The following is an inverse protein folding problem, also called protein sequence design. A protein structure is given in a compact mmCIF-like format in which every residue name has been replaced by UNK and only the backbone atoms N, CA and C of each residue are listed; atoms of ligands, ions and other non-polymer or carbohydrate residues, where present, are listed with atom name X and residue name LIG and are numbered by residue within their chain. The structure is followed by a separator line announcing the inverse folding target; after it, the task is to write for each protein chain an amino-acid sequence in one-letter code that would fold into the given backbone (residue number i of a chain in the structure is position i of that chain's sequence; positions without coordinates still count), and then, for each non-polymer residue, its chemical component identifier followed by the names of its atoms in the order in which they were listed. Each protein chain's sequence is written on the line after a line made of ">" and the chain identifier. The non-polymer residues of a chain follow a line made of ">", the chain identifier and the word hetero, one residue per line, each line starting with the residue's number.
data_IF_859492650887
#
_entry.id   IF_859492650887
#
_cell.length_a   1.000
_cell.length_b   1.000
_cell.length_c   1.000
_cell.angle_alpha   90.00
_cell.angle_beta   90.00
_cell.angle_gamma   90.00
#
_symmetry.space_group_name_H-M   'P 1'
#
loop_
_entity.id
_entity.type
_entity.pdbx_description
1 polymer ?
#
# COMPACT_ATOMS: atom_id res chain seq x y z
N UNK A 1 -28.62 -41.40 -42.02
CA UNK A 1 -28.73 -41.28 -40.69
C UNK A 1 -29.64 -41.57 -39.91
N UNK A 2 -30.79 -40.27 -39.77
CA UNK A 2 -31.85 -40.89 -39.43
C UNK A 2 -32.99 -42.13 -39.57
N UNK A 3 -32.25 -43.01 -40.09
CA UNK A 3 -32.92 -44.19 -40.77
C UNK A 3 -32.56 -45.45 -39.32
N UNK A 4 -31.21 -45.20 -39.18
CA UNK A 4 -30.42 -45.69 -37.99
C UNK A 4 -30.91 -45.99 -36.92
N UNK A 5 -31.49 -44.79 -36.06
CA UNK A 5 -31.91 -44.50 -34.94
C UNK A 5 -33.47 -45.19 -34.84
N UNK A 6 -34.58 -45.26 -36.36
CA UNK A 6 -35.85 -45.33 -35.91
C UNK A 6 -35.95 -46.97 -36.12
N UNK A 7 -34.71 -47.88 -36.81
CA UNK A 7 -34.94 -49.53 -36.96
C UNK A 7 -34.88 -50.25 -35.77
N UNK A 8 -34.07 -48.93 -34.56
CA UNK A 8 -33.09 -49.98 -33.33
C UNK A 8 -34.66 -49.77 -31.98
N UNK A 9 -33.95 -51.02 -31.35
CA UNK A 9 -35.44 -51.24 -30.34
C UNK A 9 -35.40 -50.35 -28.99
N UNK A 10 -36.78 -50.03 -28.68
CA UNK A 10 -37.07 -49.00 -27.85
C UNK A 10 -35.88 -48.56 -26.32
N UNK A 11 -35.51 -50.06 -25.89
CA UNK A 11 -34.05 -49.98 -25.59
C UNK A 11 -32.80 -49.24 -25.56
N UNK A 12 -32.47 -50.09 -26.76
CA UNK A 12 -31.36 -49.51 -27.26
C UNK A 12 -31.40 -47.74 -28.30
N UNK A 13 -32.66 -47.32 -28.33
CA UNK A 13 -32.53 -45.88 -28.51
C UNK A 13 -32.51 -45.04 -27.13
N UNK A 14 -33.11 -45.60 -26.04
CA UNK A 14 -33.36 -45.11 -24.51
C UNK A 14 -31.19 -45.07 -24.22
N UNK A 15 -30.91 -45.94 -24.60
CA UNK A 15 -29.64 -46.12 -24.33
C UNK A 15 -28.51 -45.23 -24.75
N UNK A 16 -28.80 -45.27 -26.65
CA UNK A 16 -28.24 -44.00 -27.31
C UNK A 16 -28.05 -43.07 -26.86
N UNK A 17 -29.71 -42.59 -26.41
CA UNK A 17 -29.81 -41.10 -26.32
C UNK A 17 -28.67 -40.71 -24.44
N UNK A 18 -28.95 -41.35 -23.89
CA UNK A 18 -28.17 -41.24 -22.75
C UNK A 18 -26.84 -41.42 -22.91
N UNK A 19 -26.25 -42.39 -23.62
CA UNK A 19 -24.49 -42.14 -24.34
C UNK A 19 -24.55 -40.40 -24.70
N UNK A 20 -25.51 -40.09 -25.53
CA UNK A 20 -25.27 -38.84 -26.08
C UNK A 20 -25.10 -37.50 -24.88
N UNK A 21 -25.77 -37.87 -24.19
CA UNK A 21 -26.02 -36.60 -23.52
C UNK A 21 -24.89 -36.89 -22.37
N UNK A 22 -24.54 -37.96 -21.94
CA UNK A 22 -22.70 -38.07 -21.00
C UNK A 22 -22.29 -37.08 -21.75
N UNK A 23 -21.98 -38.13 -23.28
CA UNK A 23 -20.96 -37.14 -24.36
C UNK A 23 -20.95 -35.46 -24.16
N UNK A 24 -22.08 -34.96 -24.01
CA UNK A 24 -22.57 -34.12 -23.99
C UNK A 24 -22.09 -32.72 -22.76
N UNK A 25 -22.61 -33.85 -21.70
CA UNK A 25 -21.63 -33.40 -20.60
C UNK A 25 -20.82 -33.12 -20.37
N UNK A 26 -19.92 -34.15 -20.55
CA UNK A 26 -18.20 -34.24 -20.75
C UNK A 26 -17.73 -32.98 -21.26
N UNK A 27 -18.02 -32.51 -22.87
CA UNK A 27 -17.72 -31.75 -23.45
C UNK A 27 -17.63 -30.36 -22.79
N UNK A 28 -18.81 -30.10 -22.23
CA UNK A 28 -19.74 -29.16 -21.27
C UNK A 28 -18.46 -28.71 -19.93
N UNK A 29 -18.54 -29.83 -19.47
CA UNK A 29 -17.26 -30.17 -18.14
C UNK A 29 -16.16 -29.84 -18.57
N UNK A 30 -15.57 -30.35 -19.72
CA UNK A 30 -13.87 -29.82 -20.43
C UNK A 30 -13.99 -28.47 -20.64
N UNK A 31 -14.64 -27.83 -21.35
CA UNK A 31 -14.96 -26.53 -21.89
C UNK A 31 -15.26 -25.25 -20.47
N UNK A 32 -15.54 -25.71 -19.21
CA UNK A 32 -15.76 -24.95 -18.03
C UNK A 32 -14.60 -25.31 -17.45
N UNK A 33 -13.65 -26.34 -17.43
CA UNK A 33 -12.51 -26.06 -16.87
C UNK A 33 -11.26 -25.50 -17.52
N UNK A 34 -11.34 -25.31 -19.05
CA UNK A 34 -10.25 -24.60 -19.31
C UNK A 34 -10.62 -22.60 -19.41
N UNK A 35 -12.01 -22.49 -18.80
CA UNK A 35 -11.62 -21.18 -18.76
C UNK A 35 -11.89 -20.78 -17.21
N UNK A 36 -12.20 -21.94 -16.31
CA UNK A 36 -11.66 -21.50 -14.75
C UNK A 36 -10.24 -21.42 -14.86
N UNK A 37 -9.28 -22.33 -15.30
CA UNK A 37 -7.92 -22.61 -15.79
C UNK A 37 -7.22 -21.04 -15.83
N UNK A 38 -8.06 -20.58 -17.02
CA UNK A 38 -7.36 -19.24 -17.93
C UNK A 38 -7.82 -18.06 -16.85
N UNK A 39 -8.98 -17.84 -15.89
CA UNK A 39 -9.00 -17.20 -15.34
C UNK A 39 -8.49 -17.48 -13.94
N UNK A 40 -8.04 -18.26 -13.50
CA UNK A 40 -6.94 -18.34 -12.06
C UNK A 40 -5.82 -18.17 -12.73
N UNK A 41 -5.44 -18.43 -13.57
CA UNK A 41 -3.74 -18.01 -13.99
C UNK A 41 -3.72 -16.38 -14.00
N UNK A 42 -5.07 -15.42 -14.41
CA UNK A 42 -5.08 -14.49 -14.78
C UNK A 42 -5.14 -13.95 -13.75
N UNK A 43 -5.60 -14.01 -12.69
CA UNK A 43 -5.59 -13.84 -11.52
C UNK A 43 -4.48 -13.60 -10.58
N UNK A 44 -4.18 -14.82 -11.21
CA UNK A 44 -2.33 -15.24 -10.26
C UNK A 44 -1.23 -14.18 -10.61
N UNK A 45 -1.68 -14.20 -12.02
CA UNK A 45 -0.72 -12.80 -13.37
C UNK A 45 -1.02 -11.71 -12.63
N UNK A 46 -2.30 -11.23 -12.01
CA UNK A 46 -2.46 -9.50 -11.83
C UNK A 46 -1.78 -9.88 -10.23
N UNK A 47 -2.11 -10.94 -9.31
CA UNK A 47 -1.82 -10.35 -8.19
C UNK A 47 -0.05 -10.13 -7.78
N UNK A 48 0.61 -11.34 -8.99
CA UNK A 48 2.17 -11.26 -8.56
C UNK A 48 2.61 -9.88 -9.03
N UNK A 49 1.89 -9.35 -10.36
CA UNK A 49 2.70 -8.08 -10.60
C UNK A 49 1.86 -6.76 -9.94
N UNK A 50 1.05 -7.39 -8.90
CA UNK A 50 0.61 -6.26 -8.28
C UNK A 50 1.84 -6.45 -7.04
N UNK A 51 2.03 -7.80 -6.43
CA UNK A 51 3.08 -7.62 -5.83
C UNK A 51 4.36 -7.37 -6.10
N UNK A 52 5.14 -7.57 -7.07
CA UNK A 52 6.37 -6.89 -7.69
C UNK A 52 6.03 -5.40 -7.70
N UNK A 53 4.89 -4.42 -8.29
CA UNK A 53 5.19 -3.31 -8.07
C UNK A 53 5.49 -2.59 -6.77
N UNK A 54 4.52 -3.41 -5.42
CA UNK A 54 4.51 -2.75 -4.49
C UNK A 54 5.61 -2.95 -4.17
N UNK A 55 6.70 -4.39 -4.12
CA UNK A 55 8.05 -4.74 -3.87
C UNK A 55 9.01 -3.27 -4.54
N UNK A 56 9.21 -3.14 -5.68
CA UNK A 56 9.66 -2.17 -6.05
C UNK A 56 9.49 -0.96 -5.63
N UNK A 57 8.10 -0.85 -5.45
CA UNK A 57 8.19 1.04 -5.05
C UNK A 57 8.54 1.15 -3.36
N UNK A 58 8.31 -0.11 -2.40
CA UNK A 58 9.31 0.38 -1.08
C UNK A 58 10.13 0.35 -1.15
N UNK A 59 11.24 -0.60 -2.17
CA UNK A 59 12.60 -0.62 -2.64
C UNK A 59 13.03 0.72 -2.85
N UNK A 60 12.59 1.28 -4.03
CA UNK A 60 12.55 2.45 -4.44
C UNK A 60 12.25 3.75 -3.36
N UNK A 61 11.14 3.66 -2.52
CA UNK A 61 11.22 4.66 -1.22
C UNK A 61 12.39 4.64 -0.15
N UNK A 62 12.79 2.81 0.10
CA UNK A 62 13.77 2.89 0.94
C UNK A 62 15.04 3.52 0.66
N UNK A 63 15.42 3.14 -0.57
CA UNK A 63 16.52 3.78 -1.02
C UNK A 63 16.76 5.17 -1.30
N UNK A 64 15.32 6.15 -1.88
CA UNK A 64 15.07 7.61 -1.67
C UNK A 64 15.00 8.28 0.41
N UNK A 65 15.05 7.52 0.54
CA UNK A 65 15.03 7.52 1.89
C UNK A 65 16.28 7.35 2.20
N UNK A 66 16.89 6.34 1.90
CA UNK A 66 18.32 6.38 2.28
C UNK A 66 19.59 7.64 1.98
N UNK A 67 19.08 7.71 0.83
CA UNK A 67 20.07 8.55 -0.24
C UNK A 67 19.61 10.23 0.30
N UNK A 68 18.40 10.50 0.14
CA UNK A 68 18.20 11.90 0.93
C UNK A 68 18.50 12.07 2.20
N UNK A 69 17.83 10.97 3.46
CA UNK A 69 18.51 10.84 4.41
C UNK A 69 20.02 11.68 4.74
N UNK A 70 20.91 10.56 3.95
CA UNK A 70 22.51 11.26 4.22
C UNK A 70 22.96 11.94 3.44
N UNK A 71 22.63 12.77 2.55
CA UNK A 71 22.29 14.37 2.25
C UNK A 71 21.81 15.41 3.04
N UNK A 72 20.39 14.71 3.35
CA UNK A 72 19.85 15.63 4.59
C UNK A 72 20.05 16.03 6.37
N UNK A 73 21.02 14.86 6.82
CA UNK A 73 21.56 14.32 8.01
C UNK A 73 22.11 15.27 8.27
N UNK A 74 23.07 15.67 7.08
CA UNK A 74 24.36 16.83 6.91
C UNK A 74 23.35 17.99 6.98
N UNK A 75 23.03 18.22 6.58
CA UNK A 75 22.60 19.85 6.38
C UNK A 75 21.26 20.36 7.12
N UNK A 76 20.83 20.44 8.20
CA UNK A 76 19.66 20.91 8.99
C UNK A 76 18.88 22.16 8.31
N UNK A 77 19.82 23.07 7.84
CA UNK A 77 18.91 24.44 7.01
C UNK A 77 18.09 23.71 5.79
N UNK A 78 18.16 22.36 4.91
CA UNK A 78 17.76 21.80 3.87
C UNK A 78 16.69 20.56 4.63
N UNK A 79 16.36 20.47 6.10
CA UNK A 79 15.86 19.98 6.43
C UNK A 79 14.64 20.60 7.06
N UNK A 80 14.93 21.54 7.59
CA UNK A 80 14.30 23.07 7.91
C UNK A 80 13.17 23.55 6.59
N UNK A 81 13.87 23.69 5.58
CA UNK A 81 13.37 24.17 4.48
C UNK A 81 12.21 23.31 4.10
N UNK A 82 12.43 21.80 3.99
CA UNK A 82 11.78 20.91 3.47
C UNK A 82 10.62 20.58 3.97
N UNK A 83 10.74 20.74 5.54
CA UNK A 83 9.09 20.25 6.35
C UNK A 83 8.55 21.93 6.39
N UNK A 84 9.01 23.41 6.07
CA UNK A 84 8.26 24.72 5.62
C UNK A 84 7.44 23.87 4.42
N UNK A 85 8.33 23.79 3.35
CA UNK A 85 7.44 23.34 2.47
C UNK A 85 6.39 22.61 2.24
N UNK A 86 6.58 21.37 3.11
CA UNK A 86 5.30 20.38 3.16
C UNK A 86 4.74 21.27 3.85
N UNK A 87 4.48 21.67 5.20
CA UNK A 87 3.81 22.97 5.81
C UNK A 87 2.97 23.55 4.81
N UNK A 88 3.84 24.33 4.10
CA UNK A 88 2.97 25.43 3.33
C UNK A 88 2.04 24.79 2.06
N UNK A 89 2.48 23.25 1.36
CA UNK A 89 1.77 22.56 0.89
C UNK A 89 0.26 22.29 1.14
N UNK A 90 0.25 21.76 2.68
CA UNK A 90 -0.70 21.39 3.56
C UNK A 90 -1.42 22.61 3.97
N UNK A 91 -0.82 23.85 3.81
CA UNK A 91 -1.76 24.81 4.38
C UNK A 91 -1.68 25.28 5.71
N UNK A 92 -0.58 24.45 6.52
CA UNK A 92 0.07 24.58 7.90
C UNK A 92 0.88 25.77 8.32
N UNK A 93 0.94 26.30 9.66
CA UNK A 93 1.95 26.87 9.66
C UNK A 93 2.69 26.35 11.23
N UNK A 94 3.81 25.92 10.33
CA UNK A 94 5.35 25.91 11.61
C UNK A 94 5.80 27.07 12.35
N UNK A 95 6.15 26.83 13.48
CA UNK A 95 6.29 27.81 14.50
C UNK A 95 7.56 27.82 14.90
N UNK A 96 8.14 26.50 14.56
CA UNK A 96 9.45 26.30 15.55
C UNK A 96 9.30 24.89 15.03
N UNK A 97 11.17 24.39 14.78
CA UNK A 97 11.65 23.55 14.23
C UNK A 97 13.01 23.02 15.33
N UNK A 98 12.99 22.26 15.81
CA UNK A 98 14.83 22.06 16.66
C UNK A 98 14.85 20.45 16.13
N UNK A 99 16.11 20.25 15.44
CA UNK A 99 17.05 19.41 15.25
C UNK A 99 18.28 19.31 15.97
N UNK A 100 18.35 17.92 16.38
CA UNK A 100 19.52 17.30 17.07
C UNK A 100 20.06 16.22 16.39
N UNK A 101 20.89 15.08 16.76
CA UNK A 101 21.86 13.92 16.09
C UNK A 101 20.41 12.67 16.55
N UNK A 102 19.92 12.69 17.42
CA UNK A 102 18.73 12.18 17.94
C UNK A 102 17.49 12.55 18.06
N UNK A 103 16.78 13.19 17.65
CA UNK A 103 15.69 13.54 18.03
C UNK A 103 15.18 15.21 16.83
N UNK A 104 14.26 15.11 15.96
CA UNK A 104 13.66 16.12 15.62
C UNK A 104 12.09 16.52 16.46
N UNK A 105 12.22 18.04 16.54
CA UNK A 105 11.20 19.17 17.63
C UNK A 105 10.38 19.39 16.62
N UNK A 106 8.79 19.20 16.00
CA UNK A 106 8.17 20.36 15.08
C UNK A 106 6.93 20.51 15.51
N UNK A 107 6.99 22.52 16.10
CA UNK A 107 5.79 22.87 16.88
C UNK A 107 5.15 23.28 15.38
N UNK A 108 3.42 23.22 15.44
CA UNK A 108 3.22 23.54 14.49
C UNK A 108 1.57 23.88 14.63
N UNK A 109 0.94 24.84 13.99
CA UNK A 109 -0.93 24.90 14.45
C UNK A 109 -1.48 24.13 13.39
N UNK A 110 -2.25 22.81 14.12
CA UNK A 110 -2.94 21.87 13.59
C UNK A 110 -4.21 22.70 12.48
N UNK A 111 -4.80 22.31 11.64
CA UNK A 111 -5.91 22.94 11.32
C UNK A 111 -6.76 21.32 11.24
N UNK A 112 -7.23 20.47 10.23
CA UNK A 112 -7.75 18.75 10.87
C UNK A 112 -7.42 18.04 10.48
N UNK A 113 -7.60 16.52 11.67
CA UNK A 113 -6.66 15.90 11.77
C UNK A 113 -6.36 14.90 10.53
N UNK A 114 -6.75 14.93 9.60
CA UNK A 114 -6.42 14.57 8.01
C UNK A 114 -5.48 14.91 7.48
N UNK A 115 -4.81 16.19 7.71
CA UNK A 115 -3.76 17.11 7.50
C UNK A 115 -3.10 17.35 8.05
N UNK A 116 -2.44 17.00 9.67
CA UNK A 116 -2.65 16.52 10.42
C UNK A 116 -1.61 15.65 10.31
N UNK A 117 -2.31 14.53 10.13
CA UNK A 117 -1.87 13.28 10.19
C UNK A 117 -0.87 13.05 8.99
N UNK A 118 -0.97 13.80 7.60
CA UNK A 118 -0.67 13.52 6.37
C UNK A 118 0.69 14.17 6.65
N UNK A 119 0.95 15.81 7.17
CA UNK A 119 1.58 16.20 7.71
C UNK A 119 3.31 15.54 8.58
N UNK A 120 2.42 15.17 9.49
CA UNK A 120 3.37 13.77 10.68
C UNK A 120 3.73 12.80 9.56
N UNK A 121 3.66 12.26 8.60
CA UNK A 121 3.82 10.98 8.20
C UNK A 121 4.92 11.43 6.81
N UNK A 122 4.67 12.50 6.42
CA UNK A 122 5.12 13.22 5.32
C UNK A 122 7.10 13.90 6.16
N UNK A 123 6.82 14.47 7.47
CA UNK A 123 7.99 14.82 8.19
C UNK A 123 8.90 13.56 8.69
N UNK A 124 7.90 12.59 8.97
CA UNK A 124 8.43 11.39 9.20
C UNK A 124 9.73 10.53 8.09
N UNK A 125 9.25 10.48 6.99
CA UNK A 125 9.42 10.57 5.95
C UNK A 125 10.40 11.17 5.07
N UNK A 126 10.66 12.16 5.12
CA UNK A 126 11.36 13.29 4.85
C UNK A 126 13.06 13.32 5.84
N UNK A 127 12.46 13.24 6.87
CA UNK A 127 13.59 13.23 8.00
C UNK A 127 14.48 11.82 8.10
N UNK A 128 13.70 11.09 7.97
CA UNK A 128 14.06 9.43 8.66
C UNK A 128 13.98 9.16 9.77
N UNK A 129 13.46 10.24 10.77
CA UNK A 129 12.48 9.64 12.36
C UNK A 129 11.24 9.46 12.14
N UNK A 130 10.98 8.68 13.52
CA UNK A 130 10.09 8.10 13.56
C UNK A 130 9.46 8.72 14.56
N UNK A 131 8.16 8.89 14.07
CA UNK A 131 7.29 9.87 15.25
C UNK A 131 7.27 8.91 16.70
N UNK A 132 7.56 9.59 17.46
CA UNK A 132 7.51 9.41 19.18
C UNK A 132 6.39 9.44 19.79
N UNK A 133 5.91 11.36 19.83
CA UNK A 133 4.83 11.58 20.60
C UNK A 133 4.20 12.71 19.94
N UNK A 134 3.37 13.33 20.09
CA UNK A 134 2.84 14.65 19.94
C UNK A 134 1.69 15.17 20.64
N UNK A 135 1.79 16.20 21.17
CA UNK A 135 1.58 16.84 22.63
C UNK A 135 0.88 18.08 21.44
N UNK A 136 -0.73 18.10 22.04
CA UNK A 136 -1.97 19.22 21.81
C UNK A 136 -1.42 19.85 23.17
N UNK A 137 -1.67 21.58 22.96
CA UNK A 137 -1.21 22.63 23.85
C UNK A 137 -2.49 23.87 23.34
N UNK A 138 -2.75 24.87 24.29
CA UNK A 138 -3.22 25.85 23.74
C UNK A 138 -2.65 26.75 24.70
N UNK A 139 -1.61 27.51 23.05
CA UNK A 139 -1.35 29.34 23.38
C UNK A 139 -1.71 30.06 22.77
N UNK A 140 -1.92 31.12 24.26
CA UNK A 140 -2.40 32.05 23.52
C UNK A 140 -3.70 32.17 22.78
N UNK A 141 -4.90 31.26 23.13
CA UNK A 141 -6.15 30.58 22.65
C UNK A 141 -5.82 30.07 20.95
N UNK A 142 -4.60 29.76 20.54
CA UNK A 142 -4.59 29.08 19.17
C UNK A 142 -3.95 27.64 19.77
N UNK A 143 -4.61 26.92 18.93
CA UNK A 143 -4.29 25.01 18.99
C UNK A 143 -2.88 25.15 18.83
N UNK A 144 -1.50 24.61 19.45
CA UNK A 144 -0.26 24.25 19.33
C UNK A 144 0.10 22.72 19.22
N UNK A 145 0.57 22.21 18.28
CA UNK A 145 0.71 20.75 18.66
C UNK A 145 2.08 21.04 17.82
N UNK A 146 2.53 19.69 19.19
CA UNK A 146 4.53 19.83 19.15
C UNK A 146 4.76 17.98 18.99
N UNK A 147 5.02 18.07 17.47
CA UNK A 147 5.32 16.53 17.42
C UNK A 147 7.13 16.01 17.49
N UNK A 148 7.43 15.25 18.46
CA UNK A 148 8.68 14.72 18.64
C UNK A 148 8.82 13.31 17.83
N UNK A 149 10.20 13.23 17.11
CA UNK A 149 10.43 12.17 16.22
C UNK A 149 11.68 12.00 16.80
N UNK A 150 12.37 10.64 17.03
CA UNK A 150 13.52 9.61 16.81
C UNK A 150 13.93 8.74 16.35
N UNK A 151 15.02 8.57 16.04
CA UNK A 151 15.82 7.88 15.15
C UNK A 151 15.79 6.36 15.69
N UNK A 152 15.15 5.69 14.88
CA UNK A 152 15.11 4.16 15.12
C UNK A 152 16.41 3.45 15.39
N UNK A 153 17.63 3.96 15.28
CA UNK A 153 18.84 2.75 15.08
C UNK A 153 19.24 3.36 17.07
N UNK A 154 18.88 3.85 17.67
CA UNK A 154 19.28 3.91 19.09
C UNK A 154 18.36 3.16 19.76
N UNK A 155 17.42 2.77 19.52
CA UNK A 155 16.43 2.35 20.72
C UNK A 155 16.55 0.58 20.92
N UNK A 156 17.98 0.18 20.24
CA UNK A 156 18.67 -1.38 20.55
C UNK A 156 19.60 -1.28 21.60
N UNK A 157 19.77 -0.20 22.57
CA UNK A 157 21.23 -0.13 23.54
C UNK A 157 21.14 0.38 24.91
N UNK A 158 20.14 -1.00 25.36
CA UNK A 158 19.76 -1.06 26.66
C UNK A 158 19.18 -2.14 26.48
N UNK A 159 19.54 -2.81 27.68
CA UNK A 159 20.32 -3.67 28.73
C UNK A 159 21.73 -4.64 28.75
#
# INVERSE_FOLDING_TARGET
>A
MLNFLNQRSQREQKLLLVAVVLILCLLVMSFVSTLIAKNSTASTKYQNAKNDYEYVKAGAMHLMSSTKITEIKNNQATLELGIQDIATVDGLTVKNITVNETYLNVAFVPDNLSKTKRFLEDVSRLSGFAIDTLELQTENGQQLATATYKNKNQSTKAE
#
